data_IF_350741160193
#
_entry.id   IF_350741160193
#
_cell.length_a   1.000
_cell.length_b   1.000
_cell.length_c   1.000
_cell.angle_alpha   90.00
_cell.angle_beta   90.00
_cell.angle_gamma   90.00
#
_symmetry.space_group_name_H-M   'P 1'
#
loop_
_entity.id
_entity.type
_entity.pdbx_description
1 polymer ?
#
# COMPACT_ATOMS: atom_id res chain seq x y z
N UNK A 1 26.16 -30.76 -31.89
CA UNK A 1 25.05 -31.19 -31.26
C UNK A 1 24.63 -31.02 -29.87
N UNK A 2 24.05 -30.07 -29.11
CA UNK A 2 24.04 -29.40 -27.87
C UNK A 2 22.21 -29.38 -27.53
N UNK A 3 21.55 -29.95 -28.31
CA UNK A 3 20.08 -29.50 -28.45
C UNK A 3 19.63 -30.49 -27.55
N UNK A 4 20.15 -31.41 -27.45
CA UNK A 4 19.60 -32.88 -26.97
C UNK A 4 19.86 -32.68 -25.41
N UNK A 5 20.73 -32.72 -24.92
CA UNK A 5 21.56 -32.13 -23.94
C UNK A 5 20.35 -31.34 -22.96
N UNK A 6 19.65 -29.97 -23.55
CA UNK A 6 18.98 -29.11 -23.51
C UNK A 6 17.78 -29.19 -23.60
N UNK A 7 17.45 -30.38 -23.65
CA UNK A 7 15.67 -31.04 -23.89
C UNK A 7 15.89 -31.45 -22.75
N UNK A 8 17.17 -32.62 -22.47
CA UNK A 8 16.96 -33.36 -21.21
C UNK A 8 17.06 -32.47 -19.44
N UNK A 9 17.68 -31.11 -19.74
CA UNK A 9 17.53 -30.86 -18.31
C UNK A 9 16.43 -29.96 -18.32
N UNK A 10 15.86 -29.41 -19.46
CA UNK A 10 14.47 -28.84 -19.29
C UNK A 10 13.65 -30.11 -18.81
N UNK A 11 13.66 -31.46 -19.52
CA UNK A 11 13.18 -32.60 -19.38
C UNK A 11 12.66 -32.74 -17.44
N UNK A 12 14.19 -33.20 -17.31
CA UNK A 12 14.55 -33.49 -15.77
C UNK A 12 13.83 -32.32 -14.89
N UNK A 13 13.98 -30.69 -14.97
CA UNK A 13 13.19 -29.90 -14.23
C UNK A 13 11.71 -29.77 -14.43
N UNK A 14 11.41 -30.35 -15.61
CA UNK A 14 9.79 -29.80 -15.71
C UNK A 14 9.13 -31.37 -14.97
N UNK A 15 9.56 -32.47 -15.36
CA UNK A 15 8.89 -33.68 -15.05
C UNK A 15 9.73 -33.88 -13.97
N UNK A 16 11.05 -33.50 -13.45
CA UNK A 16 11.06 -33.60 -11.51
C UNK A 16 10.03 -33.06 -10.91
N UNK A 17 9.81 -31.98 -10.70
CA UNK A 17 8.49 -30.95 -10.94
C UNK A 17 7.21 -31.61 -10.36
N UNK A 18 7.22 -32.57 -11.88
CA UNK A 18 5.74 -32.91 -11.82
C UNK A 18 5.74 -34.36 -10.94
N UNK A 19 6.86 -35.15 -11.50
CA UNK A 19 6.83 -36.22 -11.32
C UNK A 19 6.82 -36.74 -9.38
N UNK A 20 7.04 -35.76 -8.57
CA UNK A 20 6.44 -35.69 -7.43
C UNK A 20 5.70 -36.25 -7.33
N UNK A 21 5.45 -37.80 -5.98
CA UNK A 21 4.33 -38.34 -5.98
C UNK A 21 3.21 -38.14 -5.60
N UNK A 22 1.89 -38.25 -5.63
CA UNK A 22 1.01 -37.67 -5.68
C UNK A 22 0.83 -36.54 -4.14
N UNK A 23 1.18 -37.13 -2.96
CA UNK A 23 1.78 -37.22 -2.16
C UNK A 23 2.62 -35.87 -1.99
N UNK A 24 3.64 -35.88 -2.20
CA UNK A 24 4.37 -35.08 -2.41
C UNK A 24 4.02 -33.63 -3.10
N UNK A 25 3.33 -33.58 -4.20
CA UNK A 25 2.77 -32.32 -4.49
C UNK A 25 1.69 -31.42 -3.56
N UNK A 26 1.48 -32.47 -2.51
CA UNK A 26 0.33 -32.05 -1.40
C UNK A 26 1.47 -31.17 -1.11
N UNK A 27 2.17 -32.12 -0.44
CA UNK A 27 3.76 -31.56 0.73
C UNK A 27 4.53 -30.24 0.29
N UNK A 28 4.32 -30.28 -1.28
CA UNK A 28 5.11 -29.10 -2.07
C UNK A 28 3.86 -28.26 -2.23
N UNK A 29 3.12 -28.02 -2.11
CA UNK A 29 1.87 -26.71 -2.09
C UNK A 29 1.88 -26.56 -0.61
N UNK A 30 1.63 -26.96 0.26
CA UNK A 30 1.72 -27.07 1.88
C UNK A 30 3.11 -26.03 2.20
N UNK A 31 4.04 -26.82 1.43
CA UNK A 31 5.39 -25.89 1.91
C UNK A 31 5.64 -24.57 1.32
N UNK A 32 4.95 -24.15 0.01
CA UNK A 32 4.68 -22.89 -0.50
C UNK A 32 4.36 -22.13 0.16
N UNK A 33 2.29 -22.74 0.77
CA UNK A 33 1.09 -22.16 1.53
C UNK A 33 2.22 -21.64 2.89
N UNK A 34 2.61 -22.46 3.66
CA UNK A 34 3.57 -22.17 5.03
C UNK A 34 4.86 -21.28 4.85
N UNK A 35 5.53 -21.51 3.58
CA UNK A 35 6.67 -20.27 3.31
C UNK A 35 6.09 -19.05 3.16
N UNK A 36 4.70 -18.83 2.54
CA UNK A 36 4.42 -17.70 2.28
C UNK A 36 3.57 -17.09 3.25
N UNK A 37 2.81 -17.73 4.43
CA UNK A 37 2.72 -17.80 5.23
C UNK A 37 3.67 -16.66 6.23
N UNK A 38 4.71 -17.49 6.65
CA UNK A 38 5.48 -17.35 7.07
C UNK A 38 6.72 -15.72 6.52
N UNK A 39 6.47 -15.79 5.16
CA UNK A 39 7.07 -14.38 4.89
C UNK A 39 6.10 -13.06 4.91
N UNK A 40 4.88 -13.81 4.93
CA UNK A 40 3.68 -12.94 5.57
C UNK A 40 3.83 -12.52 6.72
N UNK A 41 3.69 -13.24 7.28
CA UNK A 41 3.79 -13.44 9.30
C UNK A 41 4.83 -11.74 9.58
N UNK A 42 6.06 -12.69 8.59
CA UNK A 42 7.55 -12.08 9.07
C UNK A 42 7.36 -10.37 8.46
N UNK A 43 6.81 -10.11 7.14
CA UNK A 43 6.64 -9.21 6.48
C UNK A 43 5.25 -7.98 7.13
N UNK A 44 4.50 -8.60 7.39
CA UNK A 44 3.24 -7.81 8.39
C UNK A 44 4.24 -7.11 9.14
N UNK A 45 4.89 -7.50 9.78
CA UNK A 45 6.01 -6.71 11.21
C UNK A 45 6.04 -5.71 10.48
N UNK A 46 7.08 -5.10 9.40
CA UNK A 46 7.92 -4.49 8.39
C UNK A 46 6.97 -3.48 8.19
N UNK A 47 5.74 -4.26 7.63
CA UNK A 47 4.77 -3.34 6.98
C UNK A 47 3.71 -2.67 7.30
N UNK A 48 3.70 -3.03 9.10
CA UNK A 48 2.73 -2.34 9.76
C UNK A 48 3.18 -1.07 10.55
N UNK A 49 4.94 -1.14 10.60
CA UNK A 49 5.72 -0.14 10.97
C UNK A 49 5.68 0.82 10.11
N UNK A 50 5.84 0.29 8.26
CA UNK A 50 5.51 1.61 7.25
C UNK A 50 3.96 1.78 7.12
N UNK A 51 3.32 1.45 7.43
CA UNK A 51 1.82 1.70 7.59
C UNK A 51 1.25 3.11 9.02
N UNK A 52 1.80 2.55 9.85
CA UNK A 52 2.21 3.53 10.88
C UNK A 52 2.70 5.13 10.14
N UNK A 53 3.90 4.86 9.38
CA UNK A 53 4.67 6.49 9.20
C UNK A 53 3.70 6.70 8.06
N UNK A 54 3.01 6.10 6.96
CA UNK A 54 2.03 6.64 5.91
C UNK A 54 1.08 7.42 6.30
N UNK A 55 0.30 6.79 7.37
CA UNK A 55 -0.94 7.24 8.18
C UNK A 55 -0.88 8.57 8.59
N UNK A 56 0.66 8.38 9.61
CA UNK A 56 0.62 9.72 9.83
C UNK A 56 1.20 10.74 9.37
N UNK A 57 2.13 10.47 8.39
CA UNK A 57 1.54 11.64 6.92
C UNK A 57 0.77 11.95 6.60
N UNK A 58 -0.54 11.15 6.23
CA UNK A 58 -1.63 11.51 5.62
C UNK A 58 -2.30 12.06 6.36
N UNK A 59 -2.45 11.97 7.73
CA UNK A 59 -3.37 12.61 8.97
C UNK A 59 -2.58 13.94 8.85
N UNK A 60 -1.18 14.01 9.20
CA UNK A 60 -0.87 15.20 9.21
C UNK A 60 -1.15 16.37 8.35
N UNK A 61 -1.00 15.92 7.20
CA UNK A 61 -1.47 16.43 5.53
C UNK A 61 -2.81 17.01 5.22
N UNK A 62 -3.44 15.88 6.06
CA UNK A 62 -5.12 16.41 6.39
C UNK A 62 -5.41 16.83 7.21
N UNK A 63 -4.72 17.54 8.23
CA UNK A 63 -5.07 17.73 9.39
C UNK A 63 -4.35 19.82 9.19
N UNK A 64 -3.30 19.53 8.88
CA UNK A 64 -2.75 20.70 8.08
C UNK A 64 -3.35 21.91 6.68
N UNK A 65 -3.81 20.43 6.12
CA UNK A 65 -4.75 21.69 4.85
C UNK A 65 -6.12 21.57 5.46
N UNK A 66 -6.69 20.96 6.57
CA UNK A 66 -8.20 21.76 7.43
C UNK A 66 -7.43 22.50 7.89
N UNK A 67 -6.59 23.08 8.64
CA UNK A 67 -6.27 24.24 9.33
C UNK A 67 -6.21 25.63 8.73
N UNK A 68 -5.46 25.20 7.49
CA UNK A 68 -5.69 26.17 6.21
C UNK A 68 -7.00 27.02 5.75
N UNK A 69 -7.95 26.10 5.47
CA UNK A 69 -8.75 26.33 5.16
C UNK A 69 -9.76 26.84 5.89
N UNK A 70 -10.10 26.29 7.26
CA UNK A 70 -10.72 27.22 8.36
C UNK A 70 -10.30 28.81 8.73
N UNK A 71 -8.54 29.05 8.53
CA UNK A 71 -8.42 30.33 8.32
C UNK A 71 -8.94 31.27 7.64
N UNK A 72 -8.40 30.69 6.24
CA UNK A 72 -8.88 31.70 5.07
C UNK A 72 -10.56 31.74 4.92
N UNK A 73 -11.64 31.47 5.78
CA UNK A 73 -12.92 31.18 5.28
C UNK A 73 -13.35 32.27 6.86
N UNK A 74 -12.58 31.95 7.93
CA UNK A 74 -12.38 32.92 9.21
C UNK A 74 -12.03 34.60 8.73
N UNK A 75 -10.70 34.60 7.83
CA UNK A 75 -10.39 35.83 7.32
C UNK A 75 -11.71 36.44 6.30
N UNK A 76 -12.06 35.67 5.51
CA UNK A 76 -12.93 36.10 4.28
C UNK A 76 -14.30 36.50 5.19
N UNK A 77 -14.78 35.77 6.10
CA UNK A 77 -15.85 36.23 7.23
C UNK A 77 -15.73 37.66 8.06
N UNK A 78 -14.43 38.22 8.15
CA UNK A 78 -14.26 39.01 9.19
C UNK A 78 -14.11 40.32 8.32
N UNK A 79 -13.68 39.81 6.72
CA UNK A 79 -13.59 40.57 6.05
C UNK A 79 -15.29 41.35 5.87
N UNK A 80 -15.87 40.52 5.14
CA UNK A 80 -17.51 40.70 4.64
C UNK A 80 -18.39 41.43 5.95
N UNK A 81 -17.66 41.38 7.07
CA UNK A 81 -18.54 41.87 8.58
C UNK A 81 -18.20 43.32 8.18
N UNK A 82 -17.08 43.48 8.28
CA UNK A 82 -16.36 44.73 8.40
C UNK A 82 -16.69 45.69 7.53
N UNK A 83 -16.78 45.11 6.14
CA UNK A 83 -17.36 45.82 4.61
C UNK A 83 -18.98 46.16 5.43
N UNK A 84 -19.64 45.04 5.77
CA UNK A 84 -20.86 45.57 6.10
C UNK A 84 -21.80 46.79 6.62
N UNK A 85 -20.31 47.07 7.77
CA UNK A 85 -20.40 47.90 8.87
C UNK A 85 -19.69 49.68 8.35
N UNK A 86 -19.12 49.39 7.30
CA UNK A 86 -18.39 50.96 6.66
C UNK A 86 -19.30 51.67 5.66
N UNK A 87 -20.43 50.63 4.79
CA UNK A 87 -21.09 51.36 4.24
C UNK A 87 -21.66 52.61 4.71
N UNK A 88 -21.48 53.24 3.63
CA UNK A 88 -22.29 54.78 4.25
C UNK A 88 -23.76 54.76 3.47
N UNK A 89 -24.41 54.53 4.31
CA UNK A 89 -26.16 54.81 4.18
C UNK A 89 -25.83 56.54 3.43
N UNK A 90 -25.74 55.80 2.02
CA UNK A 90 -25.80 57.17 1.09
C UNK A 90 -27.27 57.33 0.83
N UNK A 91 -28.30 58.34 1.75
CA UNK A 91 -29.73 58.21 0.91
C UNK A 91 -29.50 59.13 -0.09
#
# INVERSE_FOLDING_TARGET
>A
MNWVQRKIYLYNVTFGLYMLDWWERYLFNALVAVLMWFVMYNGTRYFSELFKSLMLQICFVDSGTRSTMVSHNLAEQKDKSTISIDRPVHR
#
